data_IF_765355084244
#
_entry.id   IF_765355084244
#
_cell.length_a   1.000
_cell.length_b   1.000
_cell.length_c   1.000
_cell.angle_alpha   90.00
_cell.angle_beta   90.00
_cell.angle_gamma   90.00
#
_symmetry.space_group_name_H-M   'P 1'
#
loop_
_entity.id
_entity.type
_entity.pdbx_description
1 polymer ?
#
# COMPACT_ATOMS: atom_id res chain seq x y z
N UNK A 1 7.60 1.07 0.31
CA UNK A 1 6.13 0.86 0.75
C UNK A 1 4.91 1.03 0.47
N UNK A 2 3.65 0.17 0.13
CA UNK A 2 2.82 0.61 -0.41
C UNK A 2 1.80 1.34 0.59
N UNK A 3 0.77 2.03 0.24
CA UNK A 3 -0.39 2.70 1.64
C UNK A 3 -1.58 2.87 0.03
N UNK A 4 -2.47 1.99 0.63
CA UNK A 4 -4.16 2.15 -0.08
C UNK A 4 -4.90 2.46 0.79
N UNK A 5 -5.84 3.55 0.58
CA UNK A 5 -6.75 3.84 1.49
C UNK A 5 -8.23 3.76 0.41
N UNK A 6 -8.79 3.25 1.44
CA UNK A 6 -10.56 2.03 0.51
C UNK A 6 -11.37 2.93 1.40
N UNK A 7 -12.54 3.13 0.62
CA UNK A 7 -14.26 3.47 1.25
C UNK A 7 -14.53 2.39 2.77
N UNK A 8 -14.13 1.26 2.06
CA UNK A 8 -15.04 0.16 3.20
C UNK A 8 -13.33 -0.85 3.43
N UNK A 9 -14.19 -1.77 4.35
CA UNK A 9 -13.47 -2.99 4.71
C UNK A 9 -13.45 -3.89 3.40
N UNK A 10 -14.69 -4.05 2.86
CA UNK A 10 -14.63 -5.11 2.26
C UNK A 10 -13.63 -4.80 0.71
N UNK A 11 -13.59 -3.84 0.44
CA UNK A 11 -13.12 -3.33 -0.46
C UNK A 11 -11.12 -3.99 -0.26
N UNK A 12 -10.51 -3.23 0.90
CA UNK A 12 -9.50 -3.37 1.47
C UNK A 12 -9.19 -5.04 1.66
N UNK A 13 -10.31 -5.54 2.03
CA UNK A 13 -10.00 -6.87 2.22
C UNK A 13 -9.98 -7.89 0.69
N UNK A 14 -10.75 -7.30 -0.04
CA UNK A 14 -10.31 -7.97 -1.51
C UNK A 14 -9.09 -7.62 -2.16
N UNK A 15 -8.70 -6.72 -1.40
CA UNK A 15 -7.04 -6.47 -1.86
C UNK A 15 -6.05 -7.02 -1.61
N UNK A 16 -6.26 -7.37 0.06
CA UNK A 16 -5.42 -8.05 0.89
C UNK A 16 -5.57 -9.88 0.26
N UNK A 17 -6.68 -10.56 -0.31
CA UNK A 17 -6.71 -11.50 -0.83
C UNK A 17 -6.03 -11.58 -2.47
N UNK A 18 -5.92 -10.27 -3.31
CA UNK A 18 -5.04 -10.62 -4.51
C UNK A 18 -3.57 -10.60 -3.98
N UNK A 19 -3.29 -9.72 -2.94
CA UNK A 19 -1.82 -9.78 -2.56
C UNK A 19 -1.42 -10.91 -2.08
N UNK A 20 -2.43 -11.79 -0.86
CA UNK A 20 -2.22 -13.13 -0.64
C UNK A 20 -1.87 -14.25 -1.59
N UNK A 21 -2.45 -14.37 -2.62
CA UNK A 21 -2.67 -14.86 -3.55
C UNK A 21 -0.89 -14.97 -4.96
N UNK A 22 -0.71 -13.52 -4.51
CA UNK A 22 0.66 -13.18 -5.14
C UNK A 22 1.93 -13.44 -4.08
N UNK A 23 1.59 -13.99 -3.12
CA UNK A 23 2.62 -14.04 -2.16
C UNK A 23 2.85 -12.99 -1.33
N UNK A 24 2.21 -11.88 -0.79
CA UNK A 24 2.72 -10.93 -0.27
C UNK A 24 1.29 -11.02 0.80
N UNK A 25 2.29 -11.54 1.65
CA UNK A 25 1.61 -11.56 3.27
C UNK A 25 1.99 -10.59 3.98
N UNK A 26 2.65 -9.48 4.26
CA UNK A 26 3.25 -8.48 5.27
C UNK A 26 2.36 -7.08 4.90
N UNK A 27 1.26 -7.00 5.66
CA UNK A 27 0.41 -6.01 5.38
C UNK A 27 -0.07 -5.30 7.08
N UNK A 28 -0.39 -4.32 7.41
CA UNK A 28 -1.26 -3.43 8.27
C UNK A 28 -2.08 -3.26 8.02
N UNK A 29 -3.11 -3.46 8.67
CA UNK A 29 -4.80 -2.51 8.88
C UNK A 29 -4.29 -1.35 9.41
N UNK A 30 -4.55 -0.38 9.02
CA UNK A 30 -4.64 0.61 10.09
C UNK A 30 -6.14 1.14 10.51
N UNK A 31 -6.85 0.85 11.63
CA UNK A 31 -8.04 1.44 11.78
C UNK A 31 -8.22 3.01 11.78
N UNK A 32 -8.76 3.90 10.94
CA UNK A 32 -8.76 5.66 10.71
C UNK A 32 -8.60 5.91 12.82
N UNK A 33 -7.98 6.04 13.18
CA UNK A 33 -7.94 6.82 14.46
C UNK A 33 -8.86 7.63 14.59
N UNK A 34 -9.79 7.38 15.77
CA UNK A 34 -11.08 7.68 16.51
C UNK A 34 -11.36 9.56 16.62
N UNK A 35 -9.84 10.24 16.39
CA UNK A 35 -10.11 11.32 16.16
C UNK A 35 -10.00 12.12 14.87
N UNK A 36 -9.59 11.10 13.73
CA UNK A 36 -9.86 11.56 12.15
C UNK A 36 -11.28 11.48 12.01
N UNK A 37 -11.64 10.63 12.74
CA UNK A 37 -13.76 10.26 12.03
C UNK A 37 -14.57 11.10 12.15
N UNK A 38 -14.29 11.87 13.17
CA UNK A 38 -14.34 13.38 13.39
C UNK A 38 -14.62 14.45 12.40
N UNK A 39 -13.18 14.04 11.43
CA UNK A 39 -13.76 14.99 9.88
C UNK A 39 -13.65 14.22 9.11
N UNK A 40 -13.62 12.69 8.75
CA UNK A 40 -14.18 12.31 7.68
C UNK A 40 -15.00 11.47 8.31
N UNK A 41 -17.12 11.37 7.63
CA UNK A 41 -17.59 10.47 8.68
C UNK A 41 -17.42 9.37 7.62
N UNK A 42 -16.93 8.99 7.22
CA UNK A 42 -16.90 7.37 5.55
C UNK A 42 -16.34 6.07 6.28
N UNK A 43 -15.59 6.77 7.60
CA UNK A 43 -14.64 5.90 8.11
C UNK A 43 -13.64 5.06 7.10
N UNK A 44 -12.24 5.68 6.66
CA UNK A 44 -12.23 5.25 5.53
C UNK A 44 -11.13 3.75 6.03
N UNK A 45 -10.53 3.50 5.46
CA UNK A 45 -9.50 1.88 5.59
C UNK A 45 -8.06 2.19 5.33
N UNK A 46 -7.19 2.07 5.70
CA UNK A 46 -5.95 2.53 5.31
C UNK A 46 -5.23 1.02 5.61
N UNK A 47 -4.51 0.34 4.47
CA UNK A 47 -4.16 -0.64 4.08
C UNK A 47 -2.32 -0.29 3.76
N UNK A 48 -1.96 -0.79 4.63
CA UNK A 48 -0.55 -0.42 4.57
C UNK A 48 0.73 -1.58 4.21
N UNK A 49 1.10 -1.72 2.58
CA UNK A 49 1.70 -3.12 2.24
C UNK A 49 3.24 -3.05 2.22
N UNK A 50 3.96 -3.77 3.01
CA UNK A 50 5.50 -3.62 3.58
C UNK A 50 5.85 -4.58 1.97
N UNK A 51 6.77 -3.80 1.30
CA UNK A 51 7.64 -4.44 0.13
C UNK A 51 8.82 -4.67 0.03
N UNK A 52 9.19 -5.75 -0.07
CA UNK A 52 11.09 -6.28 0.37
C UNK A 52 12.04 -5.80 -1.11
N UNK A 53 10.96 -6.33 -2.29
CA UNK A 53 11.57 -6.58 -3.67
C UNK A 53 11.12 -4.81 -4.79
N UNK A 54 11.62 -5.19 -5.70
CA UNK A 54 11.00 -4.22 -6.72
C UNK A 54 9.72 -4.46 -7.20
N UNK A 55 10.02 -6.06 -8.04
CA UNK A 55 8.88 -6.55 -8.19
C UNK A 55 8.13 -6.84 -7.55
N UNK A 56 7.74 -7.21 -5.99
CA UNK A 56 6.84 -6.93 -5.11
C UNK A 56 6.03 -4.98 -5.60
N UNK A 57 7.06 -4.15 -5.36
CA UNK A 57 6.62 -2.63 -5.44
C UNK A 57 5.44 -2.83 -6.67
N UNK A 58 5.72 -3.04 -7.90
CA UNK A 58 5.19 -2.98 -8.91
C UNK A 58 3.82 -3.93 -9.07
N UNK A 59 3.79 -4.80 -8.43
CA UNK A 59 3.06 -6.09 -8.49
C UNK A 59 1.59 -5.41 -7.70
N UNK A 60 2.13 -4.33 -6.46
CA UNK A 60 1.03 -3.95 -5.08
C UNK A 60 0.80 -2.63 -6.01
N UNK A 61 1.82 -1.73 -6.79
CA UNK A 61 1.56 -0.80 -6.96
C UNK A 61 -0.03 -0.92 -8.27
N UNK A 62 0.56 -1.43 -9.13
CA UNK A 62 -0.46 -2.63 -10.10
C UNK A 62 -1.56 -3.09 -9.13
N UNK A 63 -2.13 -3.80 -8.35
CA UNK A 63 -3.03 -4.45 -7.70
C UNK A 63 -3.56 -3.26 -6.79
N UNK A 64 -3.45 -2.21 -6.29
CA UNK A 64 -3.68 -1.24 -6.07
C UNK A 64 -4.61 -0.26 -6.44
N UNK A 65 -3.95 0.00 -7.91
CA UNK A 65 -3.95 0.72 -8.82
C UNK A 65 -5.41 0.77 -9.84
N UNK A 66 -5.45 -0.84 -9.46
CA UNK A 66 -6.69 -1.71 -10.43
C UNK A 66 -7.60 -1.86 -9.84
N UNK A 67 -7.79 -1.70 -7.94
CA UNK A 67 -8.80 -1.73 -7.37
C UNK A 67 -9.62 -0.83 -6.84
N UNK A 68 -10.27 -0.41 -5.98
CA UNK A 68 -11.22 1.03 -5.81
C UNK A 68 -10.95 1.26 -4.78
N UNK A 69 -9.73 2.14 -4.65
CA UNK A 69 -8.43 2.38 -3.30
C UNK A 69 -9.27 4.02 -4.01
N UNK A 70 -9.20 4.87 -2.89
CA UNK A 70 -9.40 6.12 -3.21
C UNK A 70 -8.33 7.11 -3.32
N UNK A 71 -7.16 6.08 -2.56
CA UNK A 71 -5.71 7.04 -2.80
C UNK A 71 -4.71 5.75 -2.84
N UNK A 72 -4.11 5.86 -3.55
CA UNK A 72 -2.52 5.34 -3.27
C UNK A 72 -1.22 5.82 -3.39
N UNK A 73 -0.98 5.72 -2.44
CA UNK A 73 0.70 6.23 -2.21
C UNK A 73 1.71 5.01 -1.98
N UNK A 74 2.69 5.38 -3.23
CA UNK A 74 3.64 4.28 -3.04
C UNK A 74 4.93 5.02 -2.80
N UNK A 75 5.99 4.50 -1.48
CA UNK A 75 6.82 4.64 -0.96
C UNK A 75 8.09 4.08 -2.14
N UNK A 76 8.75 4.76 -2.57
CA UNK A 76 9.89 3.84 -3.22
C UNK A 76 10.70 3.49 -2.28
N UNK A 77 10.83 2.12 -2.71
CA UNK A 77 11.75 1.47 -2.13
C UNK A 77 13.24 1.63 -2.80
N UNK A 78 14.20 2.61 -1.90
CA UNK A 78 15.05 3.23 -2.14
C UNK A 78 16.02 1.98 -2.52
N UNK A 79 16.65 1.72 -3.22
CA UNK A 79 17.37 0.70 -4.31
C UNK A 79 18.90 1.54 -3.72
N UNK A 80 19.25 1.28 -2.64
CA UNK A 80 20.58 1.88 -2.66
C UNK A 80 21.99 1.35 -3.59
N UNK A 81 21.55 1.65 -4.63
CA UNK A 81 22.40 1.62 -5.52
C UNK A 81 22.60 2.40 -6.64
N UNK A 82 22.61 3.75 -5.94
CA UNK A 82 23.06 5.23 -6.65
C UNK A 82 24.49 5.12 -5.91
N UNK A 83 25.48 4.47 -6.17
CA UNK A 83 26.60 4.88 -5.04
C UNK A 83 27.61 3.51 -6.04
N UNK A 84 27.50 4.29 -7.58
CA UNK A 84 28.74 3.74 -8.14
C UNK A 84 28.85 4.50 -9.44
N UNK A 85 28.74 5.60 -9.34
CA UNK A 85 28.99 6.93 -10.54
C UNK A 85 28.96 7.98 -10.68
N UNK A 86 30.44 8.37 -9.58
CA UNK A 86 31.01 9.87 -9.36
C UNK A 86 32.57 9.88 -9.13
N UNK A 87 33.64 8.73 -10.01
CA UNK A 87 34.98 9.10 -9.57
C UNK A 87 35.53 9.65 -11.03
N UNK A 88 35.72 10.83 -11.68
CA UNK A 88 36.43 10.95 -12.50
C UNK A 88 37.18 12.35 -12.05
#
# INVERSE_FOLDING_TARGET
>A
MAIGVFATQGDAESVVLGLAALGITRFERLPTSTDQAAADPRGTIVLRVYLQTLDEEQLVARTLLESNAQSVQLHDVVTRDDAADSIK
#
